data_IF_944981087913
#
_entry.id   IF_944981087913
#
_cell.length_a   1.000
_cell.length_b   1.000
_cell.length_c   1.000
_cell.angle_alpha   90.00
_cell.angle_beta   90.00
_cell.angle_gamma   90.00
#
_symmetry.space_group_name_H-M   'P 1'
#
loop_
_entity.id
_entity.type
_entity.pdbx_description
1 polymer ?
#
# COMPACT_ATOMS: atom_id res chain seq x y z
N UNK A 1 -16.24 -41.87 -24.81
CA UNK A 1 -17.24 -41.56 -23.85
C UNK A 1 -17.49 -39.67 -23.44
N UNK A 2 -17.06 -39.04 -24.15
CA UNK A 2 -18.30 -38.07 -24.70
C UNK A 2 -18.42 -36.96 -23.25
N UNK A 3 -17.91 -35.80 -23.97
CA UNK A 3 -17.94 -34.58 -23.60
C UNK A 3 -19.63 -34.59 -23.93
N UNK A 4 -20.46 -33.72 -23.21
CA UNK A 4 -21.73 -32.82 -23.54
C UNK A 4 -21.24 -31.01 -22.08
N UNK A 5 -21.76 -30.10 -23.11
CA UNK A 5 -21.90 -28.65 -22.39
C UNK A 5 -22.83 -28.29 -22.10
N UNK A 6 -23.35 -27.72 -21.19
CA UNK A 6 -24.34 -26.61 -21.25
C UNK A 6 -24.18 -25.55 -20.13
N UNK A 7 -24.08 -24.33 -20.14
CA UNK A 7 -25.01 -23.20 -19.73
C UNK A 7 -24.76 -22.20 -20.76
N UNK A 8 -25.86 -21.67 -21.48
CA UNK A 8 -25.75 -20.88 -22.52
C UNK A 8 -26.15 -19.80 -21.29
N UNK A 9 -25.19 -18.38 -20.72
CA UNK A 9 -25.99 -17.74 -20.20
C UNK A 9 -26.48 -16.75 -20.76
N UNK A 10 -27.86 -16.81 -20.96
CA UNK A 10 -28.58 -15.66 -22.12
C UNK A 10 -28.46 -14.42 -21.71
N UNK A 11 -27.88 -13.54 -22.48
CA UNK A 11 -27.48 -11.90 -22.87
C UNK A 11 -29.07 -11.28 -22.28
N UNK A 12 -29.40 -11.33 -21.22
CA UNK A 12 -30.59 -10.45 -21.05
C UNK A 12 -29.76 -8.92 -20.79
N UNK A 13 -29.80 -8.41 -21.85
CA UNK A 13 -30.35 -6.85 -21.57
C UNK A 13 -30.70 -6.15 -20.29
N UNK A 14 -29.51 -5.81 -19.25
CA UNK A 14 -30.55 -5.12 -18.23
C UNK A 14 -30.67 -3.21 -18.52
N UNK A 15 -31.16 -2.69 -18.39
CA UNK A 15 -31.90 -1.19 -18.23
C UNK A 15 -31.05 -0.68 -16.81
N UNK A 16 -29.95 0.16 -17.13
CA UNK A 16 -29.24 0.92 -15.52
C UNK A 16 -30.96 1.42 -14.92
N UNK A 17 -30.49 0.87 -13.52
CA UNK A 17 -31.31 1.26 -12.60
C UNK A 17 -31.15 2.45 -11.63
N UNK A 18 -31.16 4.13 -11.47
CA UNK A 18 -31.09 4.78 -11.43
C UNK A 18 -31.44 4.98 -10.08
N UNK A 19 -30.87 4.47 -8.82
CA UNK A 19 -31.02 4.58 -7.51
C UNK A 19 -30.28 4.38 -6.66
N UNK A 20 -28.95 5.61 -6.12
CA UNK A 20 -28.33 5.39 -5.43
C UNK A 20 -28.86 5.55 -3.85
N UNK A 21 -28.06 4.86 -2.81
CA UNK A 21 -29.05 5.58 -1.70
C UNK A 21 -28.43 6.62 -0.94
N UNK A 22 -29.45 7.82 -0.69
CA UNK A 22 -28.97 8.94 -0.24
C UNK A 22 -28.65 9.30 1.31
N UNK A 23 -27.20 8.78 1.82
CA UNK A 23 -27.20 9.66 2.98
C UNK A 23 -26.92 10.99 3.31
N UNK A 24 -27.72 11.75 3.90
CA UNK A 24 -27.27 13.29 4.01
C UNK A 24 -26.07 13.90 5.04
N UNK A 25 -25.19 13.65 3.79
CA UNK A 25 -23.94 14.64 4.81
C UNK A 25 -23.53 15.41 3.69
N UNK A 26 -22.58 16.37 3.44
CA UNK A 26 -22.04 17.46 2.53
C UNK A 26 -21.28 16.74 1.45
N UNK A 27 -21.36 15.84 1.08
CA UNK A 27 -20.77 14.61 0.28
C UNK A 27 -20.31 15.37 -0.79
N UNK A 28 -18.68 15.22 -0.92
CA UNK A 28 -18.72 15.22 -2.58
C UNK A 28 -19.16 14.34 -3.12
N UNK A 29 -20.02 15.33 -4.23
CA UNK A 29 -20.24 14.33 -4.97
C UNK A 29 -19.80 13.81 -6.61
N UNK A 30 -19.42 12.50 -6.29
CA UNK A 30 -18.66 12.33 -8.27
C UNK A 30 -19.50 11.83 -8.90
N UNK A 31 -19.05 12.27 -9.85
CA UNK A 31 -19.90 11.76 -11.48
C UNK A 31 -19.84 10.62 -12.00
N UNK A 32 -19.82 9.98 -12.15
CA UNK A 32 -19.61 8.61 -13.34
C UNK A 32 -20.19 8.54 -14.31
N UNK A 33 -20.97 9.47 -15.19
CA UNK A 33 -21.01 9.78 -16.42
C UNK A 33 -20.04 9.38 -17.74
N UNK A 34 -18.86 9.93 -17.25
CA UNK A 34 -18.03 10.04 -18.11
C UNK A 34 -17.11 8.36 -18.17
N UNK A 35 -17.10 7.56 -17.18
CA UNK A 35 -16.24 6.51 -16.82
C UNK A 35 -17.51 5.56 -17.62
N UNK A 36 -18.65 5.72 -17.17
CA UNK A 36 -19.61 4.80 -17.72
C UNK A 36 -19.92 5.16 -18.89
N UNK A 37 -19.56 6.03 -19.71
CA UNK A 37 -19.94 6.34 -20.89
C UNK A 37 -18.93 5.44 -21.90
N UNK A 38 -17.75 5.84 -21.70
CA UNK A 38 -16.27 5.01 -21.83
C UNK A 38 -16.68 4.01 -21.92
N UNK A 39 -16.23 2.99 -20.29
CA UNK A 39 -16.74 1.78 -20.43
C UNK A 39 -17.86 1.23 -20.94
N UNK A 40 -19.08 1.44 -21.60
CA UNK A 40 -20.04 1.07 -22.44
C UNK A 40 -19.65 1.05 -23.81
N UNK A 41 -18.64 2.28 -24.40
CA UNK A 41 -18.14 1.99 -25.62
C UNK A 41 -17.01 1.66 -26.19
N UNK A 42 -15.89 1.18 -25.04
CA UNK A 42 -14.79 0.86 -25.27
C UNK A 42 -14.44 -0.59 -24.66
N UNK A 43 -14.56 -1.26 -23.34
CA UNK A 43 -14.82 -1.97 -22.78
C UNK A 43 -14.07 -3.21 -23.43
N UNK A 44 -13.89 -3.74 -24.43
CA UNK A 44 -13.78 -4.89 -24.67
C UNK A 44 -11.79 -4.68 -25.19
N UNK A 45 -11.82 -3.41 -25.92
CA UNK A 45 -10.07 -2.10 -26.12
C UNK A 45 -9.64 -2.25 -24.68
N UNK A 46 -9.96 -1.94 -23.75
CA UNK A 46 -9.77 -1.43 -22.62
C UNK A 46 -9.45 -2.92 -21.63
N UNK A 47 -10.33 -4.04 -21.73
CA UNK A 47 -10.06 -5.14 -21.10
C UNK A 47 -8.66 -6.12 -21.58
N UNK A 48 -8.59 -5.92 -22.72
CA UNK A 48 -7.72 -6.44 -23.91
C UNK A 48 -6.06 -5.91 -23.30
N UNK A 49 -6.00 -4.50 -23.30
CA UNK A 49 -4.64 -4.15 -23.20
C UNK A 49 -4.98 -3.87 -21.41
N UNK A 50 -5.66 -4.10 -20.64
CA UNK A 50 -5.52 -4.57 -19.47
C UNK A 50 -5.45 -6.02 -18.72
N UNK A 51 -5.21 -6.68 -19.54
CA UNK A 51 -4.94 -8.51 -19.89
C UNK A 51 -3.45 -8.10 -20.26
N UNK A 52 -3.07 -7.47 -21.28
CA UNK A 52 -1.82 -7.36 -21.40
C UNK A 52 -0.51 -6.60 -20.32
N UNK A 53 -1.00 -5.67 -19.65
CA UNK A 53 -0.81 -5.44 -18.46
C UNK A 53 -0.14 -6.14 -17.24
N UNK A 54 -1.41 -6.88 -17.75
CA UNK A 54 -1.07 -8.20 -16.52
C UNK A 54 -0.51 -9.15 -16.42
N UNK A 55 -0.61 -10.17 -17.85
CA UNK A 55 0.83 -10.59 -18.19
C UNK A 55 1.79 -10.22 -17.99
N UNK A 56 2.76 -9.07 -18.23
CA UNK A 56 3.67 -8.27 -18.01
C UNK A 56 4.34 -7.93 -16.50
N UNK A 57 3.34 -7.94 -15.84
CA UNK A 57 2.91 -7.59 -14.34
C UNK A 57 3.68 -9.21 -13.85
N UNK A 58 2.76 -10.06 -13.84
CA UNK A 58 2.75 -11.58 -13.78
C UNK A 58 4.02 -12.38 -14.17
N UNK A 59 4.96 -11.87 -15.45
CA UNK A 59 6.12 -11.91 -15.86
C UNK A 59 7.05 -11.67 -15.17
N UNK A 60 6.82 -9.94 -14.65
CA UNK A 60 7.93 -9.64 -13.69
C UNK A 60 7.62 -10.45 -12.05
N UNK A 61 6.56 -10.69 -11.87
CA UNK A 61 6.24 -11.39 -10.19
C UNK A 61 6.82 -12.82 -10.33
N UNK A 62 7.22 -13.11 -11.73
CA UNK A 62 7.27 -14.65 -11.75
C UNK A 62 8.64 -15.24 -10.38
N UNK A 63 9.50 -14.29 -10.22
CA UNK A 63 10.80 -14.76 -9.24
C UNK A 63 10.60 -14.46 -7.78
N UNK A 64 9.17 -14.47 -7.83
CA UNK A 64 9.37 -13.58 -6.25
C UNK A 64 9.35 -14.27 -4.92
N UNK A 65 9.43 -15.68 -4.96
CA UNK A 65 9.74 -16.76 -4.14
C UNK A 65 10.71 -17.03 -3.84
N UNK A 66 11.76 -16.32 -4.80
CA UNK A 66 13.21 -16.28 -4.51
C UNK A 66 13.53 -14.90 -3.52
N UNK A 67 12.91 -14.29 -3.81
CA UNK A 67 12.82 -12.84 -2.80
C UNK A 67 12.58 -13.60 -1.19
N UNK A 68 11.24 -14.00 -0.98
CA UNK A 68 10.67 -14.57 0.07
C UNK A 68 11.82 -15.57 0.45
N UNK A 69 12.23 -15.97 0.03
CA UNK A 69 13.22 -17.32 0.55
C UNK A 69 14.51 -16.34 0.86
N UNK A 70 14.78 -15.64 0.40
CA UNK A 70 16.06 -14.52 0.93
C UNK A 70 15.43 -13.62 2.03
N UNK A 71 14.29 -13.02 2.16
CA UNK A 71 13.32 -12.41 3.15
C UNK A 71 13.22 -12.99 4.71
N UNK A 72 13.05 -14.26 4.59
CA UNK A 72 13.22 -15.55 5.50
C UNK A 72 14.07 -15.74 5.99
N UNK A 73 15.71 -15.86 5.16
CA UNK A 73 16.73 -15.91 5.60
C UNK A 73 17.82 -14.81 5.76
N UNK A 74 17.40 -13.84 5.34
CA UNK A 74 17.57 -12.46 6.36
C UNK A 74 16.94 -12.58 7.16
N UNK A 75 15.61 -12.57 8.01
CA UNK A 75 15.32 -12.37 8.88
C UNK A 75 15.83 -13.31 9.94
N UNK A 76 16.12 -14.23 9.86
CA UNK A 76 16.91 -15.60 9.96
C UNK A 76 18.10 -15.21 11.05
N UNK A 77 19.15 -14.65 10.21
CA UNK A 77 20.57 -13.93 10.28
C UNK A 77 20.40 -12.94 11.51
N UNK A 78 19.58 -11.96 11.03
CA UNK A 78 19.12 -10.55 11.77
C UNK A 78 18.99 -11.15 13.57
N UNK A 79 17.66 -12.79 13.97
CA UNK A 79 17.55 -13.07 14.66
C UNK A 79 18.35 -13.62 15.92
N UNK A 80 19.38 -14.04 14.87
CA UNK A 80 20.54 -15.05 15.84
C UNK A 80 21.48 -13.82 15.71
N UNK A 81 21.52 -12.59 15.79
CA UNK A 81 22.52 -10.82 16.17
C UNK A 81 21.62 -10.61 17.82
N UNK A 82 20.14 -10.94 18.07
CA UNK A 82 19.54 -10.78 18.98
C UNK A 82 19.92 -12.12 20.18
N UNK A 83 20.43 -11.74 21.06
CA UNK A 83 20.56 -13.27 22.35
C UNK A 83 19.52 -13.07 23.35
N UNK A 84 18.32 -12.49 22.90
CA UNK A 84 17.05 -12.18 23.87
C UNK A 84 15.76 -12.79 22.92
N UNK A 85 14.71 -14.22 23.94
CA UNK A 85 13.82 -14.26 23.27
C UNK A 85 12.52 -13.72 23.43
N UNK A 86 12.70 -12.16 23.43
CA UNK A 86 11.81 -11.50 24.03
C UNK A 86 11.44 -10.66 22.71
N UNK A 87 12.74 -10.59 21.87
CA UNK A 87 12.74 -9.62 20.80
C UNK A 87 11.90 -10.74 19.31
N UNK A 88 11.26 -9.65 18.90
CA UNK A 88 11.02 -9.61 17.27
C UNK A 88 11.65 -8.53 16.33
N UNK A 89 11.48 -9.55 15.31
CA UNK A 89 11.29 -8.48 13.82
C UNK A 89 10.23 -8.93 12.80
N UNK A 90 9.47 -7.74 12.85
CA UNK A 90 8.06 -7.78 12.44
C UNK A 90 8.28 -7.42 10.82
N UNK A 91 8.14 -8.43 9.84
CA UNK A 91 8.47 -7.54 8.48
C UNK A 91 6.74 -6.29 8.20
N UNK A 92 6.78 -5.38 7.59
CA UNK A 92 6.25 -4.28 7.53
C UNK A 92 5.91 -4.11 5.80
N UNK A 93 5.16 -3.30 5.64
CA UNK A 93 5.20 -3.14 4.14
C UNK A 93 5.12 -4.54 3.19
N UNK A 94 5.79 -3.96 2.08
CA UNK A 94 5.17 -5.06 0.85
C UNK A 94 5.66 -6.71 1.08
N UNK A 95 6.56 -6.88 2.19
CA UNK A 95 7.50 -7.93 1.94
C UNK A 95 6.00 -8.51 3.76
N UNK A 96 5.03 -8.13 4.28
CA UNK A 96 3.92 -8.11 5.04
C UNK A 96 2.19 -8.00 4.20
N UNK A 97 2.31 -7.32 3.68
CA UNK A 97 1.07 -7.03 3.01
C UNK A 97 0.67 -7.61 1.55
N UNK A 98 0.86 -8.37 1.26
CA UNK A 98 1.34 -9.25 -0.22
C UNK A 98 1.62 -8.57 -1.63
N UNK A 99 2.13 -7.37 -0.95
CA UNK A 99 1.89 -6.30 -2.47
C UNK A 99 3.76 -6.50 -3.30
N UNK A 100 4.21 -7.60 -1.98
CA UNK A 100 6.08 -7.58 -2.70
C UNK A 100 6.19 -8.09 -3.92
N UNK A 101 7.46 -6.88 -4.78
CA UNK A 101 7.81 -7.51 -5.92
C UNK A 101 9.20 -7.58 -6.25
N UNK A 102 9.76 -6.94 -7.48
CA UNK A 102 11.22 -7.89 -7.88
C UNK A 102 12.25 -6.62 -7.26
N UNK A 103 11.70 -5.49 -6.76
CA UNK A 103 12.49 -3.66 -6.41
C UNK A 103 11.81 -3.71 -5.08
N UNK A 104 11.20 -4.55 -4.47
CA UNK A 104 10.92 -4.37 -2.80
C UNK A 104 12.24 -4.37 -2.02
N UNK A 105 12.26 -3.70 -1.56
CA UNK A 105 13.21 -3.73 0.47
C UNK A 105 12.37 -4.44 1.19
N UNK A 106 13.33 -4.75 2.15
CA UNK A 106 12.52 -5.39 3.06
C UNK A 106 12.50 -4.43 4.28
N UNK A 107 11.16 -4.15 4.80
CA UNK A 107 11.33 -3.13 6.19
C UNK A 107 10.83 -3.94 6.86
N UNK A 108 11.87 -3.90 8.07
CA UNK A 108 11.33 -4.30 9.21
C UNK A 108 11.12 -3.51 10.70
N UNK A 109 10.10 -4.16 11.50
CA UNK A 109 10.25 -3.11 12.99
C UNK A 109 10.86 -4.22 14.24
N UNK A 110 11.72 -3.85 14.51
CA UNK A 110 12.42 -4.19 16.01
C UNK A 110 11.40 -3.96 17.05
N UNK A 111 11.29 -5.11 17.79
CA UNK A 111 10.46 -5.27 19.05
C UNK A 111 10.95 -5.29 19.89
N UNK A 112 11.46 -4.83 20.97
CA UNK A 112 12.27 -5.21 22.06
C UNK A 112 12.04 -6.15 22.94
N UNK A 113 10.54 -6.12 23.27
CA UNK A 113 9.44 -7.09 24.07
C UNK A 113 8.59 -7.48 23.75
N UNK A 114 8.65 -8.69 23.80
CA UNK A 114 6.81 -9.20 24.14
C UNK A 114 5.62 -8.74 24.83
N UNK A 115 5.61 -7.90 26.10
CA UNK A 115 5.41 -7.28 27.37
C UNK A 115 5.35 -5.83 26.86
N UNK A 116 4.00 -5.92 26.99
CA UNK A 116 2.97 -4.25 26.69
C UNK A 116 4.02 -3.44 27.17
N UNK A 117 4.03 -3.54 28.60
CA UNK A 117 4.28 -2.55 29.81
C UNK A 117 6.14 -2.40 29.46
N UNK A 118 6.61 -3.29 29.14
CA UNK A 118 8.29 -3.28 28.74
C UNK A 118 8.50 -2.06 27.20
N UNK A 119 7.33 -2.92 26.69
CA UNK A 119 7.19 -2.05 24.90
C UNK A 119 7.39 -1.01 25.40
N UNK A 120 6.19 0.14 26.59
CA UNK A 120 5.53 1.21 26.56
C UNK A 120 6.81 1.84 27.32
N UNK A 121 7.01 1.09 27.77
CA UNK A 121 8.84 1.58 28.77
C UNK A 121 9.82 2.25 27.89
N UNK A 122 10.04 1.60 27.16
CA UNK A 122 10.88 1.21 26.17
C UNK A 122 10.75 2.45 24.89
N UNK A 123 9.95 2.91 24.54
CA UNK A 123 8.93 3.80 23.65
C UNK A 123 9.04 5.14 24.32
N UNK A 124 8.94 5.33 25.96
CA UNK A 124 9.05 6.67 26.46
C UNK A 124 10.53 6.46 26.33
N UNK A 125 11.55 6.11 26.76
CA UNK A 125 12.87 6.25 26.73
C UNK A 125 13.46 6.45 24.91
N UNK A 126 13.03 5.61 24.04
CA UNK A 126 13.26 6.04 22.57
C UNK A 126 12.40 7.10 22.25
N UNK A 127 11.63 7.55 22.31
CA UNK A 127 11.03 8.31 21.66
C UNK A 127 11.33 10.01 22.70
N UNK A 128 11.76 9.88 23.93
CA UNK A 128 11.61 11.14 24.66
C UNK A 128 13.02 11.29 25.28
N UNK A 129 14.24 10.17 25.21
CA UNK A 129 15.69 10.12 25.98
C UNK A 129 16.75 10.12 24.46
N UNK A 130 17.48 11.21 24.06
CA UNK A 130 17.93 11.13 22.90
C UNK A 130 19.48 10.60 23.16
N UNK A 131 19.89 10.56 24.66
CA UNK A 131 21.31 10.07 24.90
C UNK A 131 20.76 8.20 24.70
N UNK A 132 19.24 8.16 25.68
CA UNK A 132 19.26 6.46 25.92
C UNK A 132 19.37 6.21 23.84
N UNK A 133 18.82 6.87 23.33
CA UNK A 133 17.98 6.34 21.52
C UNK A 133 19.17 6.71 21.28
N UNK A 134 19.82 7.30 20.99
CA UNK A 134 21.72 7.22 20.09
C UNK A 134 22.00 5.89 20.58
N UNK A 135 22.39 5.90 22.18
CA UNK A 135 23.46 4.65 22.69
C UNK A 135 23.08 3.47 21.87
N UNK A 136 21.22 3.33 22.37
CA UNK A 136 20.57 1.69 21.99
C UNK A 136 21.01 1.28 20.19
N UNK A 137 20.87 2.77 19.43
CA UNK A 137 21.16 2.63 18.01
C UNK A 137 22.95 2.35 17.67
N UNK A 138 23.37 2.85 18.66
CA UNK A 138 24.83 2.85 18.38
C UNK A 138 25.48 1.31 18.84
N UNK A 139 24.68 0.94 19.59
CA UNK A 139 25.42 -1.03 20.30
C UNK A 139 24.21 -1.90 19.08
N UNK A 140 23.06 -1.59 18.88
CA UNK A 140 22.60 -2.30 17.83
C UNK A 140 23.42 -2.26 16.57
N UNK A 141 23.69 -0.72 15.99
CA UNK A 141 24.87 -0.97 14.80
C UNK A 141 25.73 -1.59 15.11
N UNK A 142 26.36 -1.87 15.74
CA UNK A 142 28.03 -2.32 16.52
C UNK A 142 27.33 -4.46 16.59
N UNK A 143 26.16 -4.39 16.93
CA UNK A 143 26.03 -5.87 16.83
C UNK A 143 25.64 -5.94 15.47
N UNK A 144 24.99 -5.46 14.67
CA UNK A 144 24.96 -5.99 13.26
C UNK A 144 26.22 -6.18 12.75
N UNK A 145 27.35 -4.98 12.89
CA UNK A 145 28.17 -5.23 12.24
C UNK A 145 29.47 -6.62 12.56
N UNK A 146 29.76 -6.80 14.14
CA UNK A 146 30.16 -7.93 14.51
C UNK A 146 29.40 -8.94 14.35
N UNK A 147 28.50 -9.05 14.26
CA UNK A 147 27.69 -10.64 13.81
C UNK A 147 27.88 -10.46 11.63
N UNK A 148 28.31 -9.22 11.18
CA UNK A 148 28.52 -9.55 9.78
C UNK A 148 27.22 -9.72 9.38
N UNK A 149 26.07 -9.50 9.62
CA UNK A 149 24.94 -9.64 8.80
C UNK A 149 24.80 -9.00 7.32
N UNK A 150 25.81 -8.03 6.88
CA UNK A 150 25.67 -7.40 5.52
C UNK A 150 26.85 -6.16 5.81
N UNK A 151 26.58 -5.33 4.49
CA UNK A 151 27.44 -4.06 4.53
C UNK A 151 25.91 -2.80 5.73
N UNK A 152 26.20 -2.98 7.22
CA UNK A 152 25.32 -1.98 7.56
C UNK A 152 25.49 -0.11 7.50
N UNK A 153 24.85 0.54 7.12
CA UNK A 153 25.14 1.93 7.26
C UNK A 153 24.79 2.73 8.39
N UNK A 154 25.46 3.79 9.05
CA UNK A 154 25.44 4.18 10.17
C UNK A 154 23.93 4.57 10.38
N UNK A 155 23.57 4.66 11.59
CA UNK A 155 22.16 4.88 11.97
C UNK A 155 21.43 6.32 11.70
N UNK A 156 20.79 6.19 11.06
CA UNK A 156 19.83 7.88 11.00
C UNK A 156 19.40 8.27 11.93
N UNK A 157 20.05 8.81 13.24
CA UNK A 157 19.53 9.46 14.55
C UNK A 157 18.95 10.36 14.30
N UNK A 158 18.89 11.38 13.39
CA UNK A 158 18.54 12.63 13.21
C UNK A 158 16.80 12.41 12.55
N UNK A 159 16.53 11.21 11.65
CA UNK A 159 15.57 11.03 10.63
C UNK A 159 14.42 10.87 11.48
N UNK A 160 12.90 11.37 11.35
CA UNK A 160 11.64 11.36 12.07
C UNK A 160 11.63 10.25 12.68
N UNK A 161 11.45 9.00 11.65
CA UNK A 161 11.57 7.61 12.36
C UNK A 161 13.34 7.30 12.25
N UNK A 162 14.01 7.31 13.57
CA UNK A 162 15.31 6.62 13.31
C UNK A 162 15.04 5.42 12.94
N UNK A 163 16.21 4.68 11.91
CA UNK A 163 16.57 3.61 11.25
C UNK A 163 17.57 3.14 11.57
N UNK A 164 17.91 2.15 11.65
CA UNK A 164 19.16 1.22 10.59
C UNK A 164 18.80 0.74 9.54
N UNK A 165 19.91 1.37 8.46
CA UNK A 165 19.80 0.20 6.97
C UNK A 165 20.80 -0.28 6.34
N UNK A 166 20.59 -1.43 6.32
CA UNK A 166 21.74 -2.50 5.61
C UNK A 166 21.53 -3.01 4.70
N UNK A 167 22.44 -3.46 3.66
CA UNK A 167 22.82 -4.25 2.04
C UNK A 167 22.97 -5.58 3.03
N UNK A 168 21.98 -7.05 3.09
CA UNK A 168 22.21 -8.36 3.64
C UNK A 168 23.31 -8.57 2.76
N UNK A 169 23.82 -9.62 2.94
CA UNK A 169 24.55 -10.73 2.25
C UNK A 169 23.83 -11.37 1.26
N UNK A 170 22.32 -11.50 1.03
CA UNK A 170 21.76 -11.78 0.12
C UNK A 170 21.10 -10.80 -1.28
N UNK A 171 21.83 -9.79 -1.19
CA UNK A 171 21.77 -8.80 -2.43
C UNK A 171 20.06 -7.83 -1.74
N UNK A 172 19.95 -7.60 -0.76
CA UNK A 172 18.42 -7.06 -0.63
C UNK A 172 18.63 -5.74 0.52
N UNK A 173 17.94 -4.56 -0.04
CA UNK A 173 18.22 -3.36 0.99
C UNK A 173 17.19 -4.00 2.26
N UNK A 174 17.57 -3.25 3.74
CA UNK A 174 16.67 -3.80 4.70
C UNK A 174 16.90 -2.66 5.70
N UNK A 175 15.72 -2.06 5.93
CA UNK A 175 15.33 -0.88 6.55
C UNK A 175 15.03 -1.15 8.54
N UNK A 176 15.42 -1.03 9.33
CA UNK A 176 14.93 -1.36 10.39
C UNK A 176 14.59 -0.28 11.38
N UNK A 177 13.28 -0.34 12.04
CA UNK A 177 12.24 0.64 12.62
C UNK A 177 12.19 -0.06 13.97
N UNK A 178 12.59 1.08 15.09
CA UNK A 178 12.42 0.61 16.46
C UNK A 178 11.10 0.73 17.60
N UNK A 179 10.81 -0.48 17.81
CA UNK A 179 9.29 -0.34 18.11
C UNK A 179 7.91 0.49 17.69
N UNK A 180 7.90 0.66 16.58
CA UNK A 180 6.74 1.44 15.85
C UNK A 180 5.33 0.34 15.30
N UNK A 181 4.40 0.84 16.01
CA UNK A 181 3.60 -0.11 16.08
C UNK A 181 2.60 0.18 15.16
N UNK A 182 2.62 1.31 14.61
CA UNK A 182 1.43 1.85 13.54
C UNK A 182 1.87 1.26 12.25
N UNK A 183 3.05 1.02 11.55
CA UNK A 183 3.58 0.65 10.48
C UNK A 183 3.16 -1.19 10.76
N UNK A 184 3.02 -2.04 11.87
CA UNK A 184 2.33 -2.90 11.97
C UNK A 184 1.24 -3.05 11.48
N UNK A 185 0.09 -2.26 12.47
CA UNK A 185 -1.00 -2.28 12.22
C UNK A 185 -1.24 -1.63 10.50
N UNK A 186 -1.12 -0.88 10.34
CA UNK A 186 -0.94 -0.17 8.30
C UNK A 186 -0.60 -1.30 7.42
N UNK A 187 0.01 -2.23 7.69
CA UNK A 187 0.93 -3.11 7.02
C UNK A 187 -0.30 -4.15 7.12
N UNK A 188 -0.89 -4.57 8.25
CA UNK A 188 -2.07 -6.00 8.30
C UNK A 188 -3.33 -5.17 7.56
N UNK A 189 -4.04 -3.80 7.84
CA UNK A 189 -4.76 -3.76 7.90
C UNK A 189 -4.90 -3.57 5.51
N UNK A 190 -3.55 -3.17 5.06
CA UNK A 190 -3.19 -3.43 3.82
C UNK A 190 -3.59 -4.95 3.02
N UNK A 191 -2.90 -5.62 3.67
CA UNK A 191 -2.73 -7.02 3.69
C UNK A 191 -4.11 -7.44 3.88
N UNK A 192 -5.23 -7.26 4.97
CA UNK A 192 -6.21 -8.12 4.75
C UNK A 192 -7.31 -6.91 3.21
N UNK A 193 -6.93 -6.00 3.26
CA UNK A 193 -7.85 -5.15 1.84
C UNK A 193 -7.16 -6.27 0.92
N UNK A 194 -6.04 -6.50 0.67
CA UNK A 194 -5.53 -7.29 -0.84
C UNK A 194 -6.07 -8.85 -0.55
N UNK A 195 -6.18 -9.65 0.85
CA UNK A 195 -6.77 -10.67 0.75
C UNK A 195 -8.06 -10.66 0.48
N UNK A 196 -8.62 -9.99 1.04
CA UNK A 196 -10.67 -9.59 0.82
C UNK A 196 -10.76 -9.84 -0.54
N UNK A 197 -10.45 -9.02 -1.86
CA UNK A 197 -10.57 -9.13 -3.28
C UNK A 197 -9.00 -9.11 -4.03
N UNK A 198 -8.81 -9.70 -4.92
CA UNK A 198 -7.82 -9.70 -5.90
C UNK A 198 -7.47 -8.63 -6.44
N UNK A 199 -8.37 -7.73 -7.21
CA UNK A 199 -8.55 -6.43 -7.65
C UNK A 199 -7.77 -5.85 -7.37
N UNK A 200 -7.69 -5.44 -5.73
CA UNK A 200 -6.68 -4.36 -5.07
C UNK A 200 -5.27 -4.74 -5.16
N UNK A 201 -4.53 -5.54 -5.25
CA UNK A 201 -3.35 -5.87 -5.34
C UNK A 201 -2.83 -5.40 -7.15
N UNK A 202 -3.85 -5.91 -7.90
CA UNK A 202 -3.98 -5.59 -9.26
C UNK A 202 -3.80 -3.73 -9.82
N UNK A 203 -4.98 -3.33 -9.02
CA UNK A 203 -4.75 -2.08 -9.00
C UNK A 203 -3.63 -0.99 -8.26
N UNK A 204 -3.49 -1.97 -7.12
CA UNK A 204 -2.15 -0.94 -6.61
C UNK A 204 -0.60 -1.13 -7.60
N UNK A 205 -1.24 -2.35 -8.40
CA UNK A 205 0.46 -2.26 -8.78
C UNK A 205 0.44 -1.31 -10.16
N UNK A 206 -0.87 -1.89 -10.97
CA UNK A 206 -1.14 -0.17 -12.10
C UNK A 206 -1.05 0.94 -11.34
N UNK A 207 -1.21 1.38 -10.64
CA UNK A 207 -1.21 2.78 -10.14
C UNK A 207 0.53 2.96 -9.52
N UNK A 208 0.75 1.82 -8.99
CA UNK A 208 2.87 2.47 -8.89
C UNK A 208 3.31 2.38 -10.20
N UNK A 209 2.70 1.32 -10.93
CA UNK A 209 3.74 1.87 -12.65
C UNK A 209 3.18 3.33 -12.72
N UNK A 210 1.94 3.59 -12.95
CA UNK A 210 1.77 4.83 -13.53
C UNK A 210 2.66 5.63 -12.70
N UNK A 211 2.63 6.05 -11.19
CA UNK A 211 3.48 7.16 -10.49
C UNK A 211 5.50 6.77 -10.63
N UNK A 212 5.70 5.23 -11.03
CA UNK A 212 7.10 5.12 -11.64
C UNK A 212 7.15 5.79 -12.90
N UNK A 213 6.11 5.73 -13.71
CA UNK A 213 6.41 6.55 -15.04
C UNK A 213 6.25 7.76 -14.94
N UNK A 214 5.08 8.44 -14.23
CA UNK A 214 5.46 9.72 -13.94
C UNK A 214 6.78 10.13 -13.20
N UNK A 215 7.41 9.44 -12.54
CA UNK A 215 8.81 10.04 -11.68
C UNK A 215 8.35 10.39 -10.16
N UNK A 216 6.89 10.39 -10.10
CA UNK A 216 6.81 10.86 -8.83
C UNK A 216 6.87 9.67 -7.34
N UNK A 217 7.57 8.68 -7.48
CA UNK A 217 7.34 7.76 -6.57
C UNK A 217 8.92 7.55 -6.11
N UNK A 218 9.14 8.40 -5.13
CA UNK A 218 10.68 7.65 -4.48
C UNK A 218 10.51 8.69 -2.78
N UNK A 219 10.43 7.64 -1.87
CA UNK A 219 10.41 8.04 -0.57
C UNK A 219 11.65 8.82 -0.20
N UNK A 220 13.14 8.43 -0.43
CA UNK A 220 13.99 9.16 0.05
C UNK A 220 13.99 10.73 -0.55
N UNK A 221 13.56 10.75 -1.38
CA UNK A 221 13.50 12.11 -2.40
C UNK A 221 12.28 13.21 -1.47
N UNK A 222 11.72 12.92 -0.87
CA UNK A 222 10.38 14.13 -0.67
C UNK A 222 9.48 14.14 -1.45
N UNK A 223 9.14 12.57 -2.55
CA UNK A 223 8.10 12.37 -2.98
C UNK A 223 7.36 10.87 -2.39
N UNK A 224 6.28 10.47 -3.52
CA UNK A 224 5.24 9.63 -3.06
C UNK A 224 6.11 8.11 -3.03
N UNK A 225 5.66 7.48 -1.86
CA UNK A 225 6.19 6.13 -1.18
C UNK A 225 5.09 5.21 -1.97
N UNK A 226 5.02 3.99 -1.48
CA UNK A 226 4.03 3.06 -2.23
C UNK A 226 2.96 3.26 -1.23
N UNK A 227 3.37 3.34 -0.12
CA UNK A 227 2.46 3.03 0.86
C UNK A 227 1.31 4.40 0.49
N UNK A 228 1.52 5.85 -0.12
CA UNK A 228 0.58 6.66 -0.66
C UNK A 228 -0.39 6.00 -1.24
N UNK A 229 0.38 5.17 -2.96
CA UNK A 229 -0.66 4.48 -3.69
C UNK A 229 -1.11 3.44 -3.26
N UNK A 230 -0.80 2.88 -1.95
CA UNK A 230 -1.81 1.78 -1.41
C UNK A 230 -3.15 2.41 -0.98
N UNK A 231 -3.34 3.17 -0.22
CA UNK A 231 -4.18 4.56 0.20
C UNK A 231 -4.65 4.76 -0.52
N UNK A 232 -4.48 5.32 -1.78
CA UNK A 232 -5.01 5.80 -3.07
C UNK A 232 -6.04 4.78 -3.53
N UNK A 233 -5.47 3.95 -3.49
CA UNK A 233 -6.26 2.80 -4.18
C UNK A 233 -7.55 1.88 -3.21
N UNK A 234 -6.94 1.92 -2.04
CA UNK A 234 -8.14 1.46 -1.09
C UNK A 234 -8.98 2.33 -0.89
N UNK A 235 -8.86 3.36 -0.64
CA UNK A 235 -9.63 4.63 -0.40
C UNK A 235 -10.78 4.40 -1.76
N UNK A 236 -10.22 4.73 -3.06
CA UNK A 236 -11.16 5.03 -4.54
C UNK A 236 -12.29 3.62 -4.09
N UNK A 237 -11.53 2.38 -3.55
CA UNK A 237 -12.36 0.80 -3.82
C UNK A 237 -13.45 1.02 -2.49
N UNK A 238 -13.40 2.00 -1.73
CA UNK A 238 -14.54 1.84 -0.18
C UNK A 238 -15.21 3.15 -0.53
N UNK A 239 -15.10 4.08 -1.41
CA UNK A 239 -15.23 5.29 -1.61
C UNK A 239 -16.48 5.28 -2.78
N UNK A 240 -16.40 4.67 -3.84
CA UNK A 240 -17.52 3.85 -4.73
C UNK A 240 -18.69 3.42 -4.55
N UNK A 241 -19.87 3.95 -5.57
CA UNK A 241 -20.84 4.07 -4.97
C UNK A 241 -21.73 2.37 -4.61
N UNK A 242 -20.70 1.41 -5.64
CA UNK A 242 -21.02 0.13 -5.47
C UNK A 242 -19.19 -0.46 -4.79
N UNK A 243 -19.59 -0.47 -3.40
CA UNK A 243 -18.02 -0.51 -3.20
C UNK A 243 -17.56 -2.14 -3.01
N UNK A 244 -16.00 -2.23 -3.91
CA UNK A 244 -15.53 -3.31 -3.97
C UNK A 244 -14.64 -3.69 -2.84
N UNK A 245 -14.49 -2.91 -1.88
CA UNK A 245 -13.75 -3.18 -0.72
C UNK A 245 -14.53 -2.14 0.09
N UNK A 246 -15.45 -3.11 1.46
CA UNK A 246 -16.63 -2.48 2.13
C UNK A 246 -15.34 -1.66 3.42
N UNK A 247 -15.75 -0.94 4.21
CA UNK A 247 -14.83 -0.29 5.29
C UNK A 247 -14.60 -1.34 6.61
N UNK A 248 -13.32 -2.19 5.80
CA UNK A 248 -12.37 -3.36 6.52
C UNK A 248 -12.33 -2.79 7.58
N UNK A 249 -11.71 -2.17 8.54
CA UNK A 249 -11.23 -1.64 9.73
C UNK A 249 -12.80 -1.85 10.48
N UNK A 250 -13.88 -1.07 9.78
CA UNK A 250 -15.24 -0.97 10.47
C UNK A 250 -15.89 -2.74 10.65
N UNK A 251 -15.64 -3.28 9.83
CA UNK A 251 -16.06 -4.84 10.00
C UNK A 251 -14.67 -5.82 10.49
N UNK A 252 -13.90 -5.50 10.43
CA UNK A 252 -12.94 -6.41 11.60
C UNK A 252 -12.54 -5.71 12.61
N UNK A 253 -13.13 -6.11 14.25
CA UNK A 253 -12.79 -5.70 15.19
C UNK A 253 -10.79 -5.95 15.21
N UNK A 254 -10.69 -7.06 14.85
CA UNK A 254 -9.13 -7.09 14.46
C UNK A 254 -7.83 -6.40 14.34
N UNK A 255 -9.00 -5.37 13.37
CA UNK A 255 -7.82 -4.35 12.64
C UNK A 255 -8.15 -3.19 13.87
N UNK A 256 -9.02 -2.53 15.19
CA UNK A 256 -9.36 -1.33 15.69
C UNK A 256 -7.99 -1.56 16.31
N UNK A 257 -7.91 -0.15 16.52
CA UNK A 257 -6.46 0.69 16.79
C UNK A 257 -6.61 0.09 18.60
N UNK A 258 -7.91 0.18 19.35
CA UNK A 258 -7.36 -0.27 20.54
C UNK A 258 -7.24 -2.06 21.16
N UNK A 259 -7.40 -2.88 19.59
CA UNK A 259 -6.87 -4.01 19.85
C UNK A 259 -5.47 -4.30 20.16
N UNK A 260 -5.16 -4.94 20.50
CA UNK A 260 -3.71 -5.23 21.52
C UNK A 260 -2.77 -6.03 19.91
N UNK A 261 -1.52 -4.86 20.00
CA UNK A 261 -0.54 -5.04 18.93
C UNK A 261 -0.43 -6.22 18.80
N UNK A 262 -0.10 -6.98 19.53
CA UNK A 262 0.43 -8.64 19.60
C UNK A 262 -0.38 -9.58 18.69
N UNK A 263 -1.89 -8.79 18.78
CA UNK A 263 -2.29 -9.67 17.62
C UNK A 263 -2.14 -9.56 16.15
N UNK A 264 -1.85 -8.48 15.86
CA UNK A 264 -1.23 -8.08 14.40
C UNK A 264 0.27 -8.29 14.09
N UNK A 265 0.84 -8.60 14.90
CA UNK A 265 2.42 -9.03 15.46
C UNK A 265 2.46 -10.80 14.87
N UNK A 266 1.52 -11.50 15.23
CA UNK A 266 1.28 -12.95 15.48
C UNK A 266 0.52 -13.14 14.00
N UNK A 267 -0.03 -12.10 13.27
CA UNK A 267 -0.99 -12.54 12.07
C UNK A 267 0.48 -12.29 11.09
N UNK A 268 1.21 -11.39 11.40
CA UNK A 268 1.63 -11.06 9.82
C UNK A 268 3.42 -11.93 10.52
N UNK A 269 3.49 -12.31 11.22
CA UNK A 269 5.02 -13.35 11.37
C UNK A 269 4.70 -14.70 11.27
N UNK A 270 3.34 -15.46 11.05
CA UNK A 270 3.12 -16.85 11.19
C UNK A 270 2.62 -16.30 9.46
N UNK A 271 2.38 -16.12 8.66
CA UNK A 271 1.53 -16.20 7.42
C UNK A 271 -0.27 -16.20 7.63
N UNK A 272 -0.64 -16.09 9.04
CA UNK A 272 -2.19 -15.91 9.12
C UNK A 272 -2.97 -14.86 8.48
N UNK A 273 -4.46 -14.85 8.33
CA UNK A 273 -5.09 -14.04 7.58
C UNK A 273 -6.12 -13.75 8.63
N UNK A 274 -6.48 -12.46 8.18
CA UNK A 274 -7.99 -12.26 9.55
C UNK A 274 -9.54 -12.48 8.70
N UNK A 275 -10.56 -12.38 9.19
CA UNK A 275 -11.76 -12.77 8.48
C UNK A 275 -12.18 -11.38 8.52
N UNK A 276 -12.81 -11.06 7.65
CA UNK A 276 -13.70 -10.38 7.20
C UNK A 276 -15.08 -10.59 6.91
N UNK A 277 -16.27 -10.63 7.13
CA UNK A 277 -17.62 -10.49 6.80
C UNK A 277 -17.79 -9.77 5.62
N UNK A 278 -18.60 -10.74 4.45
CA UNK A 278 -19.41 -10.38 3.57
C UNK A 278 -20.35 -9.84 3.65
N UNK A 279 -20.12 -8.12 3.45
CA UNK A 279 -21.24 -6.96 4.15
C UNK A 279 -21.93 -6.93 2.47
N UNK A 280 -22.09 -7.74 1.57
CA UNK A 280 -22.99 -7.18 0.34
C UNK A 280 -23.63 -8.12 -0.25
N UNK A 281 -24.76 -7.96 -0.33
CA UNK A 281 -25.62 -9.35 -0.89
C UNK A 281 -25.50 -9.07 -2.71
N UNK A 282 -24.80 -7.99 -3.08
CA UNK A 282 -24.57 -7.89 -4.83
C UNK A 282 -22.95 -7.25 -4.52
N UNK A 283 -22.20 -8.94 -4.98
CA UNK A 283 -20.55 -8.10 -5.05
C UNK A 283 -20.97 -7.13 -6.43
N UNK A 284 -19.38 -6.24 -6.28
CA UNK A 284 -19.14 -5.45 -7.33
C UNK A 284 -18.70 -6.57 -8.30
N UNK A 285 -18.54 -6.00 -9.53
CA UNK A 285 -18.65 -7.04 -10.59
C UNK A 285 -17.53 -6.63 -11.86
N UNK A 286 -17.43 -5.06 -11.74
CA UNK A 286 -16.67 -4.49 -12.71
C UNK A 286 -15.12 -5.16 -12.59
N UNK A 287 -14.83 -5.11 -14.06
CA UNK A 287 -13.45 -5.43 -14.18
C UNK A 287 -11.96 -4.77 -13.63
N UNK A 288 -11.02 -5.39 -13.33
CA UNK A 288 -9.86 -4.40 -13.41
C UNK A 288 -9.48 -2.88 -14.30
N UNK A 289 -9.94 -3.98 -16.03
CA UNK A 289 -9.82 -2.22 -16.64
C UNK A 289 -10.80 -1.03 -16.54
N UNK A 290 -12.25 -1.26 -16.27
CA UNK A 290 -13.41 -0.75 -15.54
C UNK A 290 -13.13 -0.07 -14.35
N UNK A 291 -12.36 -0.79 -13.59
CA UNK A 291 -12.11 -0.07 -12.50
C UNK A 291 -11.12 0.90 -12.12
N UNK A 292 -9.94 0.69 -13.20
CA UNK A 292 -9.04 1.74 -13.67
C UNK A 292 -9.52 2.63 -14.32
N UNK A 293 -10.59 2.94 -15.17
CA UNK A 293 -11.43 3.67 -15.70
C UNK A 293 -11.89 4.77 -14.62
N UNK A 294 -12.74 4.01 -13.77
CA UNK A 294 -13.65 4.58 -12.89
C UNK A 294 -12.35 5.31 -11.99
N UNK A 295 -11.15 5.12 -11.15
CA UNK A 295 -10.77 5.41 -10.49
C UNK A 295 -10.14 6.58 -11.17
N UNK A 296 -9.47 6.57 -12.48
CA UNK A 296 -9.26 8.56 -12.79
C UNK A 296 -10.23 8.86 -13.03
N UNK A 297 -11.62 8.54 -13.39
CA UNK A 297 -12.67 9.74 -13.52
C UNK A 297 -12.50 9.90 -12.05
N UNK A 298 -12.72 9.26 -10.81
CA UNK A 298 -12.76 9.58 -9.49
C UNK A 298 -11.95 10.56 -8.93
N UNK A 299 -10.48 10.28 -9.21
CA UNK A 299 -9.60 10.97 -8.73
C UNK A 299 -9.42 12.56 -9.74
N UNK A 300 -9.58 12.49 -10.63
CA UNK A 300 -9.93 13.38 -12.01
C UNK A 300 -10.38 15.08 -11.21
N UNK A 301 -11.76 14.82 -10.48
CA UNK A 301 -12.75 15.18 -10.06
C UNK A 301 -12.81 16.00 -8.34
N UNK A 302 -11.72 15.40 -7.84
CA UNK A 302 -11.51 15.86 -6.74
C UNK A 302 -10.14 16.97 -6.39
N UNK A 303 -10.61 18.10 -5.86
CA UNK A 303 -9.81 19.25 -5.88
C UNK A 303 -8.39 19.24 -4.71
N UNK A 304 -7.83 17.89 -5.02
CA UNK A 304 -6.52 17.69 -3.76
C UNK A 304 -5.80 18.81 -3.18
N UNK A 305 -6.40 20.34 -3.64
CA UNK A 305 -6.24 21.46 -2.79
C UNK A 305 -6.83 21.77 -1.25
N UNK A 306 -8.17 21.31 -1.71
CA UNK A 306 -9.51 21.34 -0.42
C UNK A 306 -9.63 20.76 0.27
N UNK A 307 -9.20 19.59 -0.96
CA UNK A 307 -10.05 17.60 -0.52
C UNK A 307 -8.87 16.87 0.48
N UNK A 308 -9.13 16.79 1.53
CA UNK A 308 -8.55 14.72 1.98
C UNK A 308 -9.14 13.39 1.49
N UNK A 309 -8.65 12.73 2.03
CA UNK A 309 -9.52 11.76 2.11
C UNK A 309 -8.85 10.71 3.35
N UNK A 310 -9.97 9.84 3.51
CA UNK A 310 -9.13 8.57 4.52
C UNK A 310 -9.08 7.08 4.50
N UNK A 311 -9.07 6.59 5.18
CA UNK A 311 -8.71 5.25 4.71
C UNK A 311 -9.26 4.13 4.89
N UNK A 312 -11.20 4.72 4.84
CA UNK A 312 -12.61 4.58 5.48
C UNK A 312 -13.27 4.68 4.11
N UNK A 313 -12.81 5.20 3.30
CA UNK A 313 -12.99 5.55 1.62
C UNK A 313 -14.00 7.17 1.93
N UNK A 314 -13.79 7.91 2.79
CA UNK A 314 -14.42 9.00 2.47
C UNK A 314 -13.76 10.29 2.12
N UNK A 315 -14.28 11.38 1.67
CA UNK A 315 -13.91 12.48 1.17
C UNK A 315 -14.10 13.52 2.30
N UNK A 316 -13.30 14.10 2.76
CA UNK A 316 -13.52 15.30 3.80
C UNK A 316 -12.97 17.02 2.99
N UNK A 317 -13.23 18.31 3.18
CA UNK A 317 -12.60 19.21 3.53
C UNK A 317 -11.72 19.50 4.35
N UNK A 318 -10.77 19.87 4.06
CA UNK A 318 -9.44 20.11 4.83
C UNK A 318 -9.53 21.39 5.56
N UNK A 319 -9.12 20.97 6.92
CA UNK A 319 -10.02 22.06 8.15
C UNK A 319 -8.69 23.39 8.30
N UNK A 320 -7.73 22.91 7.56
CA UNK A 320 -6.52 24.25 7.49
C UNK A 320 -6.26 24.70 5.91
N UNK A 321 -5.87 25.63 5.51
CA UNK A 321 -5.39 25.99 4.17
C UNK A 321 -3.88 25.51 3.82
N UNK A 322 -3.07 23.99 4.21
CA UNK A 322 -1.95 23.70 3.89
C UNK A 322 -2.40 23.39 2.80
N UNK A 323 -2.12 24.25 1.44
CA UNK A 323 -2.59 23.48 0.30
C UNK A 323 -0.68 23.41 -0.22
N UNK A 324 0.27 22.83 0.11
CA UNK A 324 1.07 22.55 -0.05
C UNK A 324 1.38 20.55 -0.09
N UNK A 325 0.71 20.29 0.73
CA UNK A 325 -0.03 18.80 1.13
C UNK A 325 -1.22 18.11 0.69
N UNK A 326 -1.58 16.91 0.11
CA UNK A 326 -2.50 16.05 0.05
C UNK A 326 -2.76 15.38 1.47
N UNK A 327 -3.59 15.53 2.08
CA UNK A 327 -4.16 15.28 3.11
C UNK A 327 -4.76 13.86 3.20
N UNK A 328 -4.02 12.50 3.57
CA UNK A 328 -4.25 10.68 3.79
C UNK A 328 -4.48 11.03 5.20
N UNK A 329 -6.18 10.77 5.47
CA UNK A 329 -6.41 10.22 7.19
C UNK A 329 -6.03 8.85 7.55
N UNK A 330 -5.24 8.40 8.03
CA UNK A 330 -5.08 6.56 8.26
C UNK A 330 -5.28 6.35 9.88
N UNK A 331 -6.15 5.39 10.35
CA UNK A 331 -6.69 5.67 11.51
C UNK A 331 -5.93 4.86 12.34
N UNK A 332 -4.74 4.75 11.89
CA UNK A 332 -2.94 4.18 12.93
C UNK A 332 -2.10 5.49 12.78
N UNK A 333 -2.07 6.23 12.03
CA UNK A 333 -1.02 7.24 11.90
C UNK A 333 -2.20 8.71 12.68
N UNK A 334 -1.10 9.60 13.37
CA UNK A 334 -1.36 10.62 13.55
C UNK A 334 -1.68 11.64 12.30
N UNK A 335 -3.16 12.26 12.49
CA UNK A 335 -3.41 13.28 10.72
C UNK A 335 -2.50 14.27 10.49
N UNK A 336 -1.65 14.47 11.01
CA UNK A 336 -0.42 15.60 10.62
C UNK A 336 0.38 14.97 10.38
N UNK A 337 0.64 13.44 9.53
CA UNK A 337 1.94 12.64 9.27
C UNK A 337 1.85 11.80 8.07
N UNK A 338 0.73 11.25 7.76
CA UNK A 338 0.74 10.57 6.45
C UNK A 338 1.18 10.71 5.08
N UNK A 339 0.76 11.64 4.61
CA UNK A 339 1.61 12.51 3.79
C UNK A 339 2.08 13.37 3.79
N UNK A 340 3.52 14.15 3.18
CA UNK A 340 4.69 14.93 3.44
C UNK A 340 4.91 15.81 2.27
N UNK A 341 4.50 14.60 1.00
CA UNK A 341 4.99 15.06 -0.35
C UNK A 341 4.95 16.64 -0.20
N UNK A 342 5.52 17.33 -0.82
CA UNK A 342 5.95 19.02 -0.63
C UNK A 342 4.65 18.98 -2.61
N UNK A 343 3.99 19.81 -2.46
CA UNK A 343 3.41 19.73 -4.29
C UNK A 343 2.53 18.37 -4.26
N UNK A 344 2.44 18.06 -3.34
CA UNK A 344 1.64 16.64 -3.85
C UNK A 344 0.24 16.74 -4.77
N UNK A 345 -0.51 17.85 -3.97
CA UNK A 345 -1.68 18.00 -4.67
C UNK A 345 -1.87 18.22 -6.54
N UNK A 346 -0.54 19.39 -6.68
CA UNK A 346 0.07 19.27 -8.04
C UNK A 346 0.14 18.09 -8.64
N UNK A 347 0.96 17.16 -7.92
CA UNK A 347 1.28 16.10 -9.11
C UNK A 347 0.00 15.01 -9.02
N UNK A 348 -0.62 15.13 -8.38
CA UNK A 348 -2.23 14.06 -8.42
C UNK A 348 -2.89 14.72 -9.21
N UNK A 349 -2.91 16.03 -9.14
CA UNK A 349 -3.99 16.41 -10.14
C UNK A 349 -3.38 16.14 -11.74
N UNK A 350 -2.03 16.47 -11.80
CA UNK A 350 -1.26 16.53 -13.52
C UNK A 350 -1.42 15.34 -13.48
N UNK A 351 -1.29 14.06 -12.58
CA UNK A 351 -0.71 12.62 -12.91
C UNK A 351 -2.80 12.59 -13.36
N UNK A 352 -3.80 12.71 -13.08
CA UNK A 352 -5.01 12.21 -13.11
C UNK A 352 -5.46 13.04 -14.33
N UNK A 353 -5.14 14.14 -14.37
CA UNK A 353 -5.85 15.16 -16.00
C UNK A 353 -4.86 14.34 -16.68
N UNK A 354 -3.51 13.72 -17.08
CA UNK A 354 -3.25 13.29 -18.22
C UNK A 354 -3.50 11.64 -18.60
N UNK A 355 -4.10 10.90 -17.44
CA UNK A 355 -4.57 9.84 -17.29
C UNK A 355 -5.66 9.95 -17.84
N UNK A 356 -6.75 10.51 -17.51
CA UNK A 356 -7.91 11.10 -18.30
C UNK A 356 -8.02 11.73 -19.68
N UNK A 357 -7.01 12.35 -19.62
CA UNK A 357 -6.85 13.14 -21.54
C UNK A 357 -6.35 11.63 -22.45
N UNK A 358 -5.59 10.48 -21.90
CA UNK A 358 -5.35 9.43 -22.76
C UNK A 358 -6.81 8.70 -22.65
N UNK A 359 -7.50 8.46 -21.57
CA UNK A 359 -8.63 7.85 -21.75
C UNK A 359 -9.71 8.46 -23.46
N UNK A 360 -9.81 9.42 -22.91
CA UNK A 360 -10.78 10.92 -24.18
C UNK A 360 -10.06 10.05 -25.24
N UNK A 361 -8.61 10.28 -25.08
CA UNK A 361 -7.66 9.49 -27.10
C UNK A 361 -8.05 8.40 -27.25
N UNK A 362 -8.90 7.26 -26.43
CA UNK A 362 -8.67 6.30 -26.55
C UNK A 362 -7.34 5.85 -26.35
N UNK A 363 -6.29 6.11 -25.58
CA UNK A 363 -5.08 5.50 -26.15
C UNK A 363 -5.05 4.47 -24.60
N UNK A 364 -5.55 3.43 -24.90
CA UNK A 364 -5.25 2.55 -23.85
C UNK A 364 -3.79 1.77 -23.88
N UNK A 365 -3.49 1.71 -25.02
CA UNK A 365 -2.01 1.57 -24.69
C UNK A 365 -0.85 2.38 -24.08
N UNK A 366 -0.96 3.44 -23.92
CA UNK A 366 -0.10 4.24 -22.83
C UNK A 366 -0.66 4.17 -21.49
N UNK A 367 -2.10 4.03 -21.22
CA UNK A 367 -2.92 3.82 -19.87
C UNK A 367 -2.20 2.09 -19.39
N UNK A 368 -2.52 1.37 -20.19
CA UNK A 368 -1.89 0.06 -19.63
C UNK A 368 -0.53 -0.26 -20.24
N UNK A 369 0.28 0.54 -20.41
CA UNK A 369 1.82 0.51 -20.47
C UNK A 369 2.57 0.03 -19.46
N UNK A 370 3.34 -1.31 -19.26
CA UNK A 370 3.99 -1.69 -18.37
C UNK A 370 5.23 -1.13 -18.55
N UNK A 371 5.49 -0.33 -17.60
CA UNK A 371 6.82 0.46 -17.19
C UNK A 371 7.57 -0.18 -16.49
N UNK A 372 8.84 -0.42 -17.35
CA UNK A 372 9.92 -1.18 -16.52
C UNK A 372 11.01 -0.37 -16.40
N UNK A 373 11.01 0.36 -15.30
CA UNK A 373 12.17 0.93 -14.35
C UNK A 373 13.67 0.51 -14.57
N UNK A 374 14.44 1.58 -15.01
CA UNK A 374 15.81 1.33 -15.23
C UNK A 374 16.34 0.17 -13.88
N UNK A 375 17.01 -0.98 -14.16
CA UNK A 375 18.02 -1.77 -12.99
C UNK A 375 18.88 -0.63 -11.95
N UNK A 376 17.73 -1.20 -10.90
CA UNK A 376 18.97 -0.98 -9.53
C UNK A 376 20.26 -0.79 -9.45
N UNK A 377 21.18 0.37 -9.52
CA UNK A 377 22.33 0.20 -9.59
C UNK A 377 23.08 -0.62 -9.10
N UNK A 378 23.78 -1.82 -9.21
CA UNK A 378 24.61 -2.74 -8.09
C UNK A 378 25.63 -1.66 -7.43
N UNK A 379 25.34 -1.33 -6.43
CA UNK A 379 26.61 -1.06 -5.72
C UNK A 379 27.92 -1.47 -6.16
N UNK A 380 28.49 -1.57 -6.96
CA UNK A 380 29.87 -1.80 -7.21
C UNK A 380 30.66 -0.82 -6.10
N UNK A 381 30.85 -1.49 -5.06
CA UNK A 381 31.56 -1.22 -3.59
C UNK A 381 33.01 -1.93 -3.33
N UNK A 382 33.95 -0.81 -3.83
CA UNK A 382 35.04 -0.69 -3.67
C UNK A 382 35.37 -1.26 -2.21
#
# INVERSE_FOLDING_TARGET
MSLKPSLLLKLSQRSFSVHAPCTSSTTHYIDYSFSNGVIKSSLPTIDSHCHKFIENLNTDLRDLNIIKKKIYSIRGDLMNCFDKTDVRLVPIGSAANLLLNNRSDLDLVFLPSNDSKHWKDFMKQFSGNSQFRNSFLKNTYKQLRSKRVGNVDYPYFNARIPIIRLFSKRKLQVDIQFGNIEPIRSSLFVRTCVEYDERVALLIHWLTNKFLESKILKSSDNLFSRYHVNMLVIHFLQAMPYPVLPDIISLSPWLSKNNDWNNAVKVLTRQGSLYVPSNSDVPNENSVGELVIQMIDYYSQIDFRKMGIDTRGRVFQKTYNCNATFQIVDDYFDVSSTCRVQESPQFLTRLFEKLKLAVKEENYEKLFHYYTPPKKPVLTMF
#
